data_IF_794737233596
#
_entry.id   IF_794737233596
#
_cell.length_a   1.000
_cell.length_b   1.000
_cell.length_c   1.000
_cell.angle_alpha   90.00
_cell.angle_beta   90.00
_cell.angle_gamma   90.00
#
_symmetry.space_group_name_H-M   'P 1'
#
loop_
_entity.id
_entity.type
_entity.pdbx_description
1 polymer ?
#
# COMPACT_ATOMS: atom_id res chain seq x y z
N UNK A 1 -19.12 3.35 -8.21
CA UNK A 1 -18.42 2.97 -9.35
C UNK A 1 -17.04 3.63 -9.41
N UNK A 2 -15.64 3.02 -9.88
CA UNK A 2 -14.45 3.42 -9.27
C UNK A 2 -13.99 4.06 -10.76
N UNK A 3 -12.90 5.09 -10.44
CA UNK A 3 -12.40 6.12 -11.12
C UNK A 3 -10.98 6.19 -10.88
N UNK A 4 -10.38 6.06 -12.48
CA UNK A 4 -8.77 6.17 -12.42
C UNK A 4 -8.33 6.95 -13.14
N UNK A 5 -7.66 8.29 -12.69
CA UNK A 5 -7.07 9.23 -13.22
C UNK A 5 -5.70 9.34 -13.32
N UNK A 6 -4.35 8.76 -14.04
CA UNK A 6 -3.28 9.58 -14.08
C UNK A 6 -2.72 11.12 -14.88
N UNK A 7 -2.03 11.77 -13.30
CA UNK A 7 -1.91 13.25 -13.87
C UNK A 7 -0.19 13.18 -13.84
N UNK A 8 0.28 13.54 -15.14
CA UNK A 8 1.97 13.50 -15.17
C UNK A 8 2.61 14.66 -14.67
N UNK A 9 3.99 15.16 -14.10
CA UNK A 9 4.76 15.72 -13.45
C UNK A 9 4.78 17.12 -15.10
N UNK A 10 4.27 17.38 -15.44
CA UNK A 10 3.98 18.77 -16.40
C UNK A 10 3.59 20.18 -15.78
N UNK A 11 4.91 21.12 -16.05
CA UNK A 11 4.33 22.26 -15.90
C UNK A 11 3.25 23.07 -14.98
N UNK A 12 2.10 22.69 -16.24
CA UNK A 12 0.56 22.62 -16.05
C UNK A 12 0.19 21.97 -14.77
N UNK A 13 0.41 20.69 -14.92
CA UNK A 13 -0.31 19.72 -13.93
C UNK A 13 0.19 20.17 -12.09
N UNK A 14 2.00 20.67 -12.37
CA UNK A 14 2.20 21.16 -10.48
C UNK A 14 1.16 22.22 -9.94
N UNK A 15 0.45 22.75 -11.19
CA UNK A 15 -0.19 24.05 -10.53
C UNK A 15 -1.76 23.59 -10.64
N UNK A 16 -1.94 23.11 -11.64
CA UNK A 16 -3.44 22.58 -12.09
C UNK A 16 -3.63 21.76 -10.55
N UNK A 17 -3.19 20.69 -10.83
CA UNK A 17 -3.34 19.78 -9.80
C UNK A 17 -4.35 19.71 -8.15
N UNK A 18 -2.36 20.65 -7.63
CA UNK A 18 -2.95 21.35 -6.59
C UNK A 18 -4.62 21.98 -5.94
N UNK A 19 -4.83 22.76 -6.93
CA UNK A 19 -5.45 23.64 -7.24
C UNK A 19 -6.89 23.01 -7.12
N UNK A 20 -6.74 21.99 -8.02
CA UNK A 20 -8.57 21.18 -8.19
C UNK A 20 -8.28 20.15 -6.88
N UNK A 21 -7.40 19.63 -6.34
CA UNK A 21 -7.31 19.18 -4.82
C UNK A 21 -8.04 20.12 -3.88
N UNK A 22 -7.24 20.83 -3.58
CA UNK A 22 -7.68 21.99 -2.98
C UNK A 22 -9.71 22.40 -2.41
N UNK A 23 -9.39 22.72 -3.88
CA UNK A 23 -11.65 23.30 -4.06
C UNK A 23 -11.87 22.07 -3.85
N UNK A 24 -11.46 20.93 -4.66
CA UNK A 24 -12.66 19.52 -3.86
C UNK A 24 -13.36 19.06 -5.93
N UNK A 25 -12.73 19.66 -6.90
CA UNK A 25 -12.81 19.96 -8.33
C UNK A 25 -11.86 18.99 -8.97
N UNK A 26 -12.28 18.67 -9.77
CA UNK A 26 -11.95 18.08 -11.10
C UNK A 26 -12.64 18.30 -12.66
N UNK A 27 -11.57 18.79 -13.22
CA UNK A 27 -12.58 19.75 -14.58
C UNK A 27 -11.39 18.65 -15.67
N UNK A 28 -12.58 18.84 -17.30
CA UNK A 28 -11.93 18.04 -18.56
C UNK A 28 -12.08 19.37 -19.38
N UNK A 29 -11.43 19.39 -20.67
CA UNK A 29 -11.23 19.52 -21.80
C UNK A 29 -12.90 18.85 -22.68
N UNK A 30 -13.58 19.89 -23.59
CA UNK A 30 -14.02 19.47 -24.41
C UNK A 30 -14.07 17.98 -24.97
N UNK A 31 -12.27 17.91 -25.75
CA UNK A 31 -12.03 16.25 -26.33
C UNK A 31 -12.18 15.32 -25.08
N UNK A 32 -12.35 15.52 -24.00
CA UNK A 32 -12.33 14.37 -22.94
C UNK A 32 -13.90 14.35 -22.15
N UNK A 33 -14.74 15.16 -22.69
CA UNK A 33 -15.89 15.17 -22.14
C UNK A 33 -16.84 13.96 -21.28
N UNK A 34 -16.62 12.99 -22.94
CA UNK A 34 -17.40 11.90 -22.32
C UNK A 34 -16.89 10.80 -21.21
N UNK A 35 -15.66 11.04 -21.06
CA UNK A 35 -15.13 10.46 -19.95
C UNK A 35 -15.17 11.04 -18.23
N UNK A 36 -16.32 11.85 -18.48
CA UNK A 36 -16.37 12.36 -16.94
C UNK A 36 -17.93 12.36 -17.40
N UNK A 37 -19.08 12.46 -18.00
CA UNK A 37 -20.31 12.51 -18.14
C UNK A 37 -20.87 11.53 -17.38
N UNK A 38 -20.28 10.05 -16.83
CA UNK A 38 -21.04 8.83 -16.57
C UNK A 38 -20.82 9.30 -14.93
N UNK A 39 -19.90 9.99 -14.73
CA UNK A 39 -19.89 9.96 -13.22
C UNK A 39 -21.34 10.51 -12.05
N UNK A 40 -21.12 9.80 -11.14
CA UNK A 40 -22.07 10.22 -10.57
C UNK A 40 -21.75 10.25 -9.02
N UNK A 41 -22.39 11.31 -8.40
CA UNK A 41 -22.21 11.02 -7.00
C UNK A 41 -22.61 10.12 -6.08
N UNK A 42 -21.33 9.71 -4.82
CA UNK A 42 -21.18 8.42 -4.25
C UNK A 42 -19.93 7.42 -4.81
N UNK A 43 -19.48 7.85 -6.25
CA UNK A 43 -18.45 7.34 -7.21
C UNK A 43 -17.40 7.76 -6.01
N UNK A 44 -16.29 6.77 -6.42
CA UNK A 44 -14.99 6.69 -5.87
C UNK A 44 -13.83 7.11 -6.89
N UNK A 45 -12.82 8.06 -7.04
CA UNK A 45 -11.80 8.77 -7.78
C UNK A 45 -10.78 8.56 -7.10
N UNK A 46 -9.80 7.44 -8.03
CA UNK A 46 -7.98 7.57 -7.51
C UNK A 46 -7.36 8.83 -8.29
N UNK A 47 -6.61 9.51 -8.13
CA UNK A 47 -5.98 10.16 -8.49
C UNK A 47 -4.55 9.92 -8.20
N UNK A 48 -4.18 9.56 -9.52
CA UNK A 48 -2.20 8.47 -9.46
C UNK A 48 -1.14 10.03 -9.78
N UNK A 49 -0.56 10.69 -9.21
CA UNK A 49 0.47 11.72 -9.37
C UNK A 49 1.78 10.98 -9.90
N UNK A 50 1.77 11.65 -10.75
CA UNK A 50 3.47 11.50 -11.38
C UNK A 50 4.08 9.90 -11.34
N UNK A 51 4.05 9.10 -11.78
CA UNK A 51 4.84 8.06 -11.84
C UNK A 51 6.42 7.97 -12.32
N UNK A 52 7.42 7.88 -11.59
CA UNK A 52 8.77 8.10 -11.91
C UNK A 52 9.15 6.58 -11.92
N UNK A 53 10.01 6.50 -13.39
CA UNK A 53 10.94 5.12 -13.45
C UNK A 53 12.15 4.70 -11.87
N UNK A 54 12.19 3.43 -11.81
CA UNK A 54 13.17 2.65 -10.63
C UNK A 54 14.10 2.83 -11.44
N UNK A 55 15.35 4.14 -10.99
CA UNK A 55 16.33 3.91 -11.05
C UNK A 55 17.14 3.23 -10.93
N UNK A 56 16.85 2.19 -9.92
CA UNK A 56 17.92 0.92 -9.47
C UNK A 56 17.89 -0.38 -10.65
N UNK A 57 16.59 -0.31 -11.53
CA UNK A 57 16.11 -1.15 -12.17
C UNK A 57 16.97 -0.98 -13.70
N UNK A 58 18.07 0.29 -13.95
CA UNK A 58 17.99 0.41 -14.96
C UNK A 58 17.55 1.40 -15.47
N UNK A 59 17.49 2.32 -17.28
CA UNK A 59 17.69 3.26 -18.12
C UNK A 59 15.51 2.88 -18.01
N UNK A 60 14.53 4.07 -17.51
CA UNK A 60 13.64 3.07 -18.42
C UNK A 60 12.81 3.34 -19.68
N UNK A 61 11.79 2.31 -19.50
CA UNK A 61 11.68 2.22 -21.13
C UNK A 61 11.01 3.27 -21.65
N UNK A 62 11.39 3.35 -23.38
CA UNK A 62 11.72 4.70 -24.15
C UNK A 62 9.97 4.82 -24.67
N UNK A 63 9.85 6.12 -24.15
CA UNK A 63 8.16 6.44 -24.10
C UNK A 63 7.65 6.39 -22.39
N UNK A 64 8.22 5.86 -21.49
CA UNK A 64 7.62 5.85 -20.31
C UNK A 64 7.03 7.45 -19.96
N UNK A 65 5.87 7.28 -18.72
CA UNK A 65 5.34 6.77 -18.78
C UNK A 65 4.06 5.61 -19.67
N UNK A 66 3.82 5.75 -20.49
CA UNK A 66 2.84 5.59 -22.10
C UNK A 66 3.62 4.16 -22.60
N UNK A 67 2.98 2.95 -21.71
CA UNK A 67 3.43 1.91 -21.91
C UNK A 67 2.34 1.15 -22.61
N UNK A 68 2.75 0.18 -23.60
CA UNK A 68 1.59 -0.81 -24.25
C UNK A 68 0.81 -1.37 -23.48
N UNK A 69 -0.11 -2.45 -23.80
CA UNK A 69 -1.07 -2.90 -22.86
C UNK A 69 -0.51 -4.78 -22.55
N UNK A 70 0.35 -5.00 -23.86
CA UNK A 70 1.59 -6.21 -23.91
C UNK A 70 2.19 -5.70 -22.75
N UNK A 71 2.87 -4.57 -22.30
CA UNK A 71 3.85 -4.18 -21.03
C UNK A 71 3.58 -4.17 -20.27
N UNK A 72 2.24 -4.23 -20.10
CA UNK A 72 1.88 -3.74 -18.35
C UNK A 72 2.95 -3.84 -17.53
N UNK A 73 3.62 -5.06 -17.16
CA UNK A 73 4.68 -4.96 -16.20
C UNK A 73 5.69 -4.47 -15.96
N UNK A 74 5.83 -3.25 -17.49
CA UNK A 74 6.91 -2.04 -17.57
C UNK A 74 6.25 -1.10 -17.12
N UNK A 75 4.79 -0.72 -16.80
CA UNK A 75 4.00 0.02 -15.97
C UNK A 75 4.24 0.42 -14.84
N UNK A 76 5.45 0.33 -14.03
CA UNK A 76 5.83 0.61 -12.21
C UNK A 76 6.83 1.15 -12.18
N UNK A 77 6.50 1.58 -10.64
CA UNK A 77 7.16 3.23 -10.48
C UNK A 77 7.55 3.52 -9.42
N UNK A 78 7.60 4.56 -9.22
CA UNK A 78 7.44 5.22 -7.85
C UNK A 78 6.44 6.53 -8.24
N UNK A 79 4.82 6.60 -7.52
CA UNK A 79 4.24 7.55 -7.48
C UNK A 79 4.24 8.97 -6.62
N UNK A 80 4.60 9.64 -6.71
CA UNK A 80 4.35 11.13 -5.66
C UNK A 80 3.29 11.09 -4.58
N UNK A 81 1.99 10.99 -5.45
CA UNK A 81 0.85 10.80 -4.23
C UNK A 81 -0.14 9.89 -4.70
N UNK A 82 -1.02 9.04 -4.22
CA UNK A 82 -1.97 8.66 -4.52
C UNK A 82 -3.23 9.29 -3.87
N UNK A 83 -4.30 10.35 -4.06
CA UNK A 83 -5.29 10.76 -3.63
C UNK A 83 -6.80 10.34 -3.96
N UNK A 84 -7.38 9.61 -3.06
CA UNK A 84 -8.50 8.90 -2.94
C UNK A 84 -9.91 9.73 -2.57
N UNK A 85 -11.02 10.21 -3.52
CA UNK A 85 -12.04 11.19 -3.32
C UNK A 85 -13.55 10.50 -3.51
N UNK A 86 -14.18 11.01 -2.80
CA UNK A 86 -15.59 10.52 -3.13
C UNK A 86 -16.43 11.45 -3.74
N UNK A 87 -17.42 11.24 -5.01
CA UNK A 87 -18.20 12.02 -5.58
C UNK A 87 -18.90 12.83 -4.43
N UNK A 88 -18.91 14.06 -4.50
CA UNK A 88 -19.76 14.87 -3.96
C UNK A 88 -21.10 15.28 -4.68
N UNK A 89 -20.94 15.97 -6.25
CA UNK A 89 -21.25 15.87 -7.36
C UNK A 89 -20.94 15.44 -8.56
N UNK A 90 -21.90 14.95 -8.86
CA UNK A 90 -21.79 14.28 -10.69
C UNK A 90 -21.46 15.09 -11.58
N UNK A 91 -21.42 14.71 -12.72
CA UNK A 91 -20.75 15.29 -14.22
C UNK A 91 -22.06 16.85 -13.90
N UNK A 92 -21.09 18.02 -13.99
CA UNK A 92 -21.93 19.02 -14.32
C UNK A 92 -21.07 20.06 -15.64
N UNK A 93 -21.71 21.01 -15.79
CA UNK A 93 -20.40 22.08 -17.28
C UNK A 93 -20.97 23.57 -16.55
N UNK A 94 -19.77 23.78 -16.30
CA UNK A 94 -19.29 25.34 -15.42
C UNK A 94 -18.42 26.38 -16.48
N UNK A 95 -18.57 27.42 -16.76
CA UNK A 95 -17.62 28.02 -17.10
C UNK A 95 -16.60 29.41 -16.17
N UNK A 96 -16.87 28.77 -14.75
CA UNK A 96 -16.08 29.70 -14.17
C UNK A 96 -14.80 29.46 -14.05
N UNK A 97 -13.85 30.29 -14.29
CA UNK A 97 -12.09 30.16 -13.78
C UNK A 97 -11.64 29.96 -12.41
N UNK A 98 -11.53 28.67 -12.82
CA UNK A 98 -10.79 27.11 -11.34
C UNK A 98 -9.30 27.28 -11.68
N UNK A 99 -9.16 27.15 -13.11
CA UNK A 99 -7.68 27.30 -12.94
C UNK A 99 -6.71 28.13 -13.78
N UNK A 100 -5.44 28.39 -13.63
CA UNK A 100 -4.92 29.56 -14.29
C UNK A 100 -4.99 29.69 -15.84
N UNK A 101 -4.48 28.32 -16.35
CA UNK A 101 -4.10 28.79 -17.68
C UNK A 101 -5.62 28.11 -18.36
N UNK A 102 -6.68 27.35 -18.37
CA UNK A 102 -7.70 27.22 -19.03
C UNK A 102 -9.04 26.67 -17.77
N UNK A 103 -10.42 27.09 -18.48
CA UNK A 103 -11.68 26.90 -17.99
C UNK A 103 -11.98 25.63 -17.29
N UNK A 104 -11.56 24.20 -18.23
CA UNK A 104 -12.01 23.35 -18.10
C UNK A 104 -13.18 22.38 -17.80
N UNK A 105 -14.24 22.96 -18.93
CA UNK A 105 -15.85 23.41 -18.38
C UNK A 105 -16.87 22.45 -17.95
N UNK A 106 -15.85 20.95 -18.67
CA UNK A 106 -16.53 19.84 -17.62
C UNK A 106 -16.16 19.14 -16.56
N UNK A 107 -16.77 18.91 -15.29
CA UNK A 107 -16.92 19.20 -14.09
C UNK A 107 -17.55 17.99 -13.03
N UNK A 108 -16.61 17.84 -12.25
CA UNK A 108 -17.17 17.23 -10.93
C UNK A 108 -16.65 17.45 -9.90
N UNK A 109 -17.44 16.98 -8.46
CA UNK A 109 -17.12 17.73 -7.25
C UNK A 109 -16.79 16.99 -6.60
N UNK A 110 -15.73 16.23 -5.50
CA UNK A 110 -15.69 15.24 -4.46
C UNK A 110 -14.56 15.56 -3.03
N UNK A 111 -15.12 14.96 -2.23
CA UNK A 111 -14.57 14.84 -0.85
C UNK A 111 -13.47 14.10 -1.02
N UNK A 112 -12.26 14.64 -0.88
CA UNK A 112 -11.16 13.38 -0.21
C UNK A 112 -11.10 12.89 1.12
N UNK A 113 -10.31 11.69 0.78
CA UNK A 113 -11.35 10.94 1.77
C UNK A 113 -10.02 9.99 2.09
N UNK A 114 -9.03 9.62 1.41
CA UNK A 114 -7.49 9.29 1.77
C UNK A 114 -6.67 9.67 0.93
N UNK A 115 -5.45 10.25 1.70
CA UNK A 115 -4.24 10.57 0.66
C UNK A 115 -2.94 9.83 0.92
N UNK A 116 -2.29 8.84 -0.16
CA UNK A 116 -1.12 8.42 -0.02
C UNK A 116 0.11 9.11 -0.51
N UNK A 117 0.48 10.00 0.53
CA UNK A 117 2.08 11.26 0.36
C UNK A 117 2.96 10.07 -0.12
N UNK A 118 4.33 10.95 0.02
CA UNK A 118 5.67 10.46 0.31
C UNK A 118 6.02 8.97 -0.80
N UNK A 119 6.03 9.60 -2.13
CA UNK A 119 6.66 8.20 -2.62
C UNK A 119 6.04 6.93 -2.88
N UNK A 120 4.98 6.78 -3.63
CA UNK A 120 3.92 5.20 -2.92
C UNK A 120 5.04 4.37 -3.92
N UNK A 121 5.01 3.17 -3.95
CA UNK A 121 5.13 2.68 -5.24
C UNK A 121 4.21 1.92 -5.93
N UNK A 122 4.32 1.96 -6.83
CA UNK A 122 2.87 1.32 -7.81
C UNK A 122 3.51 0.60 -9.02
N UNK A 123 2.42 -0.70 -9.29
CA UNK A 123 2.70 -1.44 -10.28
C UNK A 123 1.90 -2.57 -9.94
N UNK A 124 1.43 -3.87 -10.94
CA UNK A 124 1.04 -4.71 -10.73
C UNK A 124 1.43 -5.41 -9.68
N UNK A 125 2.99 -5.10 -8.99
CA UNK A 125 2.96 -5.83 -7.67
C UNK A 125 2.57 -5.25 -6.45
N UNK A 126 2.20 -4.22 -6.26
CA UNK A 126 1.29 -3.06 -5.15
C UNK A 126 0.22 -2.97 -5.48
N UNK A 127 -0.69 -3.09 -7.00
CA UNK A 127 -2.00 -2.82 -6.76
C UNK A 127 -2.59 -4.01 -7.91
N UNK A 128 -4.09 -4.33 -7.98
CA UNK A 128 -4.36 -5.54 -8.09
C UNK A 128 -4.49 -4.72 -10.02
N UNK A 129 -4.34 -5.99 -10.80
CA UNK A 129 -4.10 -5.52 -12.59
C UNK A 129 -4.87 -5.23 -12.99
N UNK A 130 -6.48 -4.72 -12.47
CA UNK A 130 -7.23 -3.48 -13.28
C UNK A 130 -7.17 -2.53 -13.20
N UNK A 131 -6.92 -2.09 -11.54
CA UNK A 131 -6.24 -0.53 -11.24
C UNK A 131 -4.95 -0.04 -11.94
N UNK A 132 -4.24 -1.15 -12.01
CA UNK A 132 -3.00 -0.50 -12.42
C UNK A 132 -3.06 -0.33 -13.93
N UNK A 133 -3.71 -1.24 -14.97
CA UNK A 133 -4.53 -1.21 -16.13
C UNK A 133 -5.05 0.14 -16.59
N UNK A 134 -6.34 0.58 -15.58
CA UNK A 134 -6.75 1.95 -15.81
C UNK A 134 -5.85 3.10 -15.67
N UNK A 135 -4.91 3.00 -14.36
CA UNK A 135 -4.16 4.12 -14.51
C UNK A 135 -2.91 4.08 -16.06
N UNK A 136 -2.51 3.19 -16.50
CA UNK A 136 -2.09 2.81 -17.64
C UNK A 136 -2.54 3.20 -18.68
N UNK A 137 -3.96 2.97 -18.63
CA UNK A 137 -4.76 3.79 -19.87
C UNK A 137 -5.17 5.19 -19.90
N UNK A 138 -5.02 6.02 -18.58
CA UNK A 138 -5.52 7.24 -18.57
C UNK A 138 -4.20 7.69 -18.59
N UNK A 139 -2.50 7.36 -18.63
CA UNK A 139 -1.35 7.57 -19.10
C UNK A 139 -1.45 7.89 -20.43
N UNK A 140 -1.59 6.87 -20.88
CA UNK A 140 -1.43 6.81 -22.93
C UNK A 140 -2.47 8.12 -23.42
N UNK A 141 -3.99 7.70 -22.35
CA UNK A 141 -5.01 8.52 -22.74
C UNK A 141 -4.76 10.26 -22.31
N UNK A 142 -3.34 10.19 -21.74
CA UNK A 142 -3.23 11.90 -21.76
C UNK A 142 -4.00 12.29 -20.43
N UNK A 143 -4.45 11.37 -19.45
CA UNK A 143 -5.17 11.90 -17.92
C UNK A 143 -6.69 12.08 -18.60
N UNK A 144 -6.92 10.58 -19.43
CA UNK A 144 -8.78 10.75 -19.45
C UNK A 144 -9.02 9.86 -17.95
N UNK A 145 -10.42 10.10 -17.62
CA UNK A 145 -10.97 9.24 -16.31
C UNK A 145 -10.99 7.86 -17.15
N UNK A 146 -10.65 6.77 -16.50
CA UNK A 146 -10.83 5.57 -16.50
C UNK A 146 -11.48 4.64 -15.55
N UNK A 147 -12.07 3.83 -16.07
CA UNK A 147 -12.81 3.19 -14.94
C UNK A 147 -11.70 2.00 -14.54
N UNK A 148 -12.18 2.01 -12.90
CA UNK A 148 -11.81 0.93 -12.55
C UNK A 148 -12.30 -0.20 -11.76
N UNK A 149 -12.28 -1.74 -11.43
CA UNK A 149 -13.61 -2.28 -10.78
C UNK A 149 -13.32 -2.05 -9.58
N UNK A 150 -12.07 -2.14 -9.57
CA UNK A 150 -11.75 -1.85 -7.43
C UNK A 150 -10.36 -1.72 -7.53
N UNK A 151 -10.49 -0.93 -6.35
CA UNK A 151 -9.10 -0.64 -5.72
C UNK A 151 -8.58 -1.29 -4.97
N UNK A 152 -7.69 -2.42 -5.28
CA UNK A 152 -6.94 -2.98 -3.26
C UNK A 152 -5.33 -3.29 -3.78
N UNK A 153 -5.16 -2.54 -2.81
CA UNK A 153 -3.13 -2.90 -2.46
C UNK A 153 -3.61 -3.86 -2.01
N UNK A 154 -2.66 -4.36 -3.15
CA UNK A 154 -1.81 -6.02 -2.67
C UNK A 154 -0.98 -5.88 -1.18
N UNK A 155 -1.35 -6.04 -0.45
CA UNK A 155 -0.62 -6.09 1.03
C UNK A 155 -0.07 -7.22 1.12
N UNK A 156 -0.42 -8.52 0.18
CA UNK A 156 0.12 -9.62 0.23
C UNK A 156 -0.39 -10.49 -1.11
N UNK A 157 1.03 -11.02 -1.73
CA UNK A 157 0.72 -11.66 -2.65
C UNK A 157 0.59 -13.13 -1.54
N UNK A 158 -1.03 -13.44 -1.42
CA UNK A 158 -1.46 -14.38 -1.41
C UNK A 158 -1.07 -14.93 -2.44
N UNK A 159 -0.53 -16.03 -3.26
CA UNK A 159 -0.94 -16.80 -4.41
C UNK A 159 -2.20 -17.17 -4.03
N UNK A 160 -3.52 -16.64 -4.51
CA UNK A 160 -4.33 -16.81 -5.66
C UNK A 160 -3.98 -17.82 -6.68
N UNK A 161 -3.33 -18.72 -6.30
CA UNK A 161 -3.65 -20.06 -7.22
C UNK A 161 -4.41 -20.45 -7.36
N UNK A 162 -5.61 -20.17 -8.95
CA UNK A 162 -6.59 -20.61 -9.22
C UNK A 162 -7.17 -21.79 -8.27
N UNK A 163 -7.53 -22.19 -7.15
CA UNK A 163 -8.21 -23.27 -7.35
C UNK A 163 -9.72 -23.66 -7.89
N UNK A 164 -9.21 -23.74 -8.89
CA UNK A 164 -10.23 -24.47 -9.69
C UNK A 164 -9.67 -25.50 -10.56
N UNK A 165 -9.28 -26.65 -10.09
CA UNK A 165 -9.21 -28.15 -10.80
C UNK A 165 -8.54 -28.04 -11.98
N UNK A 166 -7.23 -28.62 -11.98
CA UNK A 166 -7.05 -29.87 -12.52
C UNK A 166 -5.93 -30.59 -11.92
N UNK A 167 -6.03 -32.06 -11.54
CA UNK A 167 -5.10 -32.31 -11.48
C UNK A 167 -3.79 -32.88 -12.33
N UNK A 168 -2.86 -31.90 -11.92
CA UNK A 168 -1.67 -32.63 -12.85
C UNK A 168 -0.49 -33.03 -11.78
N UNK A 169 0.04 -33.76 -11.69
CA UNK A 169 1.52 -34.02 -10.21
C UNK A 169 2.66 -33.12 -11.31
N UNK A 170 2.97 -31.98 -10.40
CA UNK A 170 4.47 -31.90 -10.99
C UNK A 170 5.22 -31.62 -9.27
N UNK A 171 5.64 -32.94 -9.21
CA UNK A 171 7.29 -32.96 -8.39
C UNK A 171 8.35 -32.01 -9.14
N UNK A 172 8.74 -31.18 -8.09
CA UNK A 172 9.59 -30.09 -8.68
C UNK A 172 9.22 -29.15 -9.38
N UNK A 173 9.43 -27.54 -8.51
CA UNK A 173 9.22 -26.52 -9.40
C UNK A 173 10.71 -25.65 -8.96
N UNK A 174 11.30 -24.67 -9.68
CA UNK A 174 12.08 -23.93 -9.71
C UNK A 174 11.92 -22.53 -7.96
N UNK A 175 12.37 -23.14 -6.97
CA UNK A 175 12.32 -21.80 -6.05
C UNK A 175 13.32 -20.77 -6.00
N UNK A 176 13.28 -19.51 -6.21
CA UNK A 176 14.08 -19.40 -5.60
C UNK A 176 14.68 -17.69 -6.60
N UNK A 177 13.70 -17.51 -7.80
CA UNK A 177 14.15 -16.11 -8.84
C UNK A 177 14.21 -15.11 -7.57
N UNK A 178 15.19 -14.31 -7.41
CA UNK A 178 15.78 -13.24 -6.30
C UNK A 178 14.92 -12.15 -7.12
N UNK A 179 13.76 -11.75 -5.53
CA UNK A 179 13.14 -10.54 -6.49
C UNK A 179 13.64 -9.78 -4.89
N UNK A 180 13.57 -8.37 -5.76
CA UNK A 180 13.99 -6.96 -5.05
C UNK A 180 12.89 -6.65 -4.34
N UNK A 181 12.78 -6.68 -2.83
CA UNK A 181 11.89 -5.98 -2.32
C UNK A 181 12.48 -4.37 -1.74
N UNK A 182 11.91 -3.19 -2.32
CA UNK A 182 12.38 -2.15 -1.88
C UNK A 182 11.45 -2.04 -0.39
N UNK A 183 11.53 -2.11 0.38
CA UNK A 183 10.73 -2.00 2.31
C UNK A 183 10.52 -0.32 2.49
N UNK A 184 9.68 0.37 2.47
CA UNK A 184 9.85 1.85 3.47
C UNK A 184 9.80 0.85 4.90
N UNK A 185 11.10 1.15 5.59
CA UNK A 185 10.75 0.62 6.83
C UNK A 185 11.02 2.38 7.52
N UNK A 186 10.06 2.16 8.68
CA UNK A 186 10.42 3.22 9.63
C UNK A 186 11.42 3.00 10.31
N UNK A 187 12.62 3.35 10.52
CA UNK A 187 13.60 3.00 10.93
C UNK A 187 13.52 2.52 12.47
N UNK A 188 13.65 1.50 12.98
CA UNK A 188 13.26 0.65 14.04
C UNK A 188 14.60 0.90 15.01
N UNK A 189 14.77 1.73 15.64
CA UNK A 189 16.40 1.73 17.03
C UNK A 189 16.28 0.71 17.27
N UNK A 190 17.42 -0.26 16.60
CA UNK A 190 17.93 -1.59 17.31
C UNK A 190 18.11 -0.84 18.67
N UNK A 191 18.78 -0.20 19.30
CA UNK A 191 18.84 0.54 20.51
C UNK A 191 17.69 0.06 21.17
N UNK A 192 16.36 0.53 21.24
CA UNK A 192 15.26 -0.09 22.10
C UNK A 192 14.47 -1.50 22.01
N UNK A 193 14.76 -2.01 20.88
CA UNK A 193 14.83 -3.58 20.92
C UNK A 193 16.13 -4.42 21.38
N UNK A 194 16.92 -4.13 21.49
CA UNK A 194 18.11 -4.61 22.29
C UNK A 194 17.87 -4.40 24.16
N UNK A 195 17.31 -2.88 23.71
CA UNK A 195 16.98 -2.33 25.57
C UNK A 195 16.16 -3.24 26.04
N UNK A 196 15.26 -3.40 25.62
CA UNK A 196 13.97 -4.57 25.97
C UNK A 196 14.67 -5.95 26.19
N UNK A 197 14.87 -6.41 25.28
CA UNK A 197 15.87 -7.54 25.54
C UNK A 197 16.40 -7.91 26.86
N UNK A 198 17.22 -6.89 27.21
CA UNK A 198 18.32 -6.59 28.00
C UNK A 198 17.25 -6.45 29.32
N UNK A 199 16.45 -5.85 28.82
CA UNK A 199 15.43 -5.96 30.65
C UNK A 199 15.05 -7.04 31.24
N UNK A 200 14.46 -7.78 29.95
CA UNK A 200 13.61 -8.77 29.80
C UNK A 200 14.26 -10.00 30.70
N UNK A 201 15.36 -9.93 30.24
CA UNK A 201 16.41 -10.91 30.77
C UNK A 201 17.07 -10.38 32.39
N UNK A 202 17.39 -9.21 32.40
CA UNK A 202 17.81 -8.70 33.58
C UNK A 202 16.24 -9.17 34.79
N UNK A 203 15.54 -9.09 34.46
CA UNK A 203 14.08 -8.88 35.19
C UNK A 203 13.30 -10.39 35.53
N UNK A 204 13.50 -11.20 34.38
CA UNK A 204 13.00 -12.61 34.29
C UNK A 204 14.19 -14.10 34.44
N UNK A 205 15.65 -13.58 33.91
CA UNK A 205 16.38 -14.55 33.92
C UNK A 205 15.82 -15.23 32.37
N UNK A 206 15.28 -15.11 31.89
CA UNK A 206 15.34 -15.77 30.53
C UNK A 206 13.96 -14.90 29.21
N UNK A 207 14.25 -14.93 28.17
CA UNK A 207 13.47 -14.63 26.97
C UNK A 207 12.72 -15.23 26.36
N UNK A 208 11.47 -15.85 27.21
CA UNK A 208 10.31 -16.59 26.92
C UNK A 208 9.41 -15.63 26.16
N UNK A 209 8.80 -16.35 25.25
CA UNK A 209 7.71 -15.78 24.64
C UNK A 209 6.75 -15.35 25.43
N UNK A 210 5.68 -14.34 24.98
CA UNK A 210 4.48 -13.95 26.25
C UNK A 210 3.43 -14.89 25.84
N UNK A 211 3.27 -15.17 24.99
CA UNK A 211 2.02 -15.94 24.45
C UNK A 211 1.85 -17.44 24.56
N UNK A 212 3.42 -18.14 24.10
CA UNK A 212 3.17 -19.37 23.80
C UNK A 212 4.60 -19.88 25.35
N UNK A 213 4.78 -19.47 25.92
CA UNK A 213 5.94 -19.42 27.04
C UNK A 213 7.30 -20.11 26.65
N UNK A 214 7.52 -20.64 25.25
CA UNK A 214 8.76 -20.96 24.62
C UNK A 214 10.06 -20.05 25.07
N UNK A 215 11.03 -20.75 25.25
CA UNK A 215 12.07 -19.74 25.43
C UNK A 215 13.04 -20.78 24.18
N UNK A 216 14.07 -20.32 23.52
CA UNK A 216 14.51 -20.44 22.60
C UNK A 216 15.92 -21.20 23.39
N UNK A 217 16.45 -20.65 24.32
CA UNK A 217 17.93 -21.12 24.78
C UNK A 217 17.61 -22.57 25.66
N UNK A 218 16.00 -22.60 26.10
CA UNK A 218 15.92 -23.56 26.56
C UNK A 218 15.79 -24.97 25.22
N UNK A 219 15.39 -24.77 24.60
CA UNK A 219 14.62 -25.90 23.61
C UNK A 219 16.26 -25.77 22.56
N UNK A 220 16.76 -24.80 22.24
CA UNK A 220 18.15 -24.92 21.20
C UNK A 220 18.88 -24.95 21.85
N UNK A 221 19.57 -24.41 23.13
CA UNK A 221 20.95 -23.95 23.79
C UNK A 221 21.01 -22.88 23.08
N UNK A 222 22.82 -22.93 23.24
CA UNK A 222 23.22 -21.76 23.02
C UNK A 222 22.79 -20.94 21.73
N UNK A 223 22.26 -21.62 20.90
CA UNK A 223 22.08 -20.81 19.39
C UNK A 223 20.26 -20.28 19.85
N UNK A 224 19.77 -20.46 20.28
CA UNK A 224 18.50 -19.56 20.42
C UNK A 224 18.75 -18.55 21.76
N UNK A 225 20.11 -18.50 22.36
CA UNK A 225 20.46 -17.24 23.32
C UNK A 225 19.67 -15.77 22.58
N UNK A 226 19.33 -15.63 22.97
CA UNK A 226 18.37 -13.85 22.64
C UNK A 226 17.79 -13.83 21.20
N UNK A 227 17.84 -15.06 20.73
CA UNK A 227 16.54 -15.43 19.80
C UNK A 227 15.68 -14.44 19.71
N UNK A 228 14.78 -14.53 20.43
CA UNK A 228 12.92 -14.21 20.58
C UNK A 228 12.44 -12.75 20.04
N UNK A 229 11.53 -12.49 19.33
CA UNK A 229 11.19 -11.03 18.54
C UNK A 229 10.82 -10.33 19.42
N UNK A 230 10.69 -9.14 19.13
CA UNK A 230 9.89 -8.15 19.77
C UNK A 230 8.77 -7.85 18.90
N UNK A 231 7.80 -7.56 19.14
CA UNK A 231 6.31 -7.17 18.95
C UNK A 231 6.14 -5.81 19.22
N UNK A 232 5.28 -4.83 18.15
CA UNK A 232 4.94 -3.47 18.85
C UNK A 232 3.10 -3.94 19.25
N UNK A 233 2.97 -3.62 20.52
CA UNK A 233 1.46 -4.28 20.75
C UNK A 233 0.61 -3.12 20.12
N UNK A 234 1.03 -1.84 19.78
CA UNK A 234 0.23 -0.61 18.78
C UNK A 234 1.48 -0.51 17.62
N UNK A 235 0.63 -0.83 16.40
CA UNK A 235 1.09 -0.66 15.35
C UNK A 235 1.61 0.80 14.73
N UNK A 236 2.88 0.68 14.19
CA UNK A 236 3.77 1.56 13.66
C UNK A 236 3.15 2.33 12.38
N UNK A 237 2.25 1.21 12.18
CA UNK A 237 1.27 2.26 10.41
C UNK A 237 0.48 2.66 11.15
N UNK A 238 -0.37 2.76 12.30
CA UNK A 238 -1.22 3.58 12.34
C UNK A 238 -1.41 4.33 13.34
N UNK A 239 -0.07 5.08 13.44
CA UNK A 239 0.64 6.07 14.47
C UNK A 239 0.88 7.52 13.62
N UNK A 240 0.04 8.63 13.73
CA UNK A 240 -0.17 9.82 13.05
C UNK A 240 1.13 10.66 13.07
N UNK A 241 1.75 10.10 14.72
CA UNK A 241 3.20 11.15 15.06
C UNK A 241 4.24 10.31 15.28
N UNK A 242 5.56 10.72 15.09
CA UNK A 242 6.89 10.18 15.84
C UNK A 242 6.70 10.02 17.18
N UNK A 243 5.90 9.19 17.48
CA UNK A 243 5.86 9.26 18.94
C UNK A 243 6.63 8.55 20.02
N UNK A 244 7.55 8.73 20.51
CA UNK A 244 8.45 7.91 21.17
C UNK A 244 8.08 6.38 22.05
N UNK A 245 8.22 5.28 21.55
CA UNK A 245 7.98 3.92 21.97
C UNK A 245 8.79 3.48 23.33
N UNK A 246 7.83 3.59 23.76
CA UNK A 246 8.15 2.74 25.58
C UNK A 246 8.68 1.11 25.61
N UNK A 247 9.11 0.76 26.44
CA UNK A 247 9.39 -0.46 26.37
C UNK A 247 8.29 -1.39 27.18
N UNK A 248 7.59 -0.90 27.30
CA UNK A 248 5.87 -1.35 27.66
C UNK A 248 4.89 -1.68 26.33
N UNK A 249 5.45 -0.61 25.37
CA UNK A 249 4.47 -1.00 24.18
C UNK A 249 5.28 -1.77 23.52
N UNK A 250 6.35 -3.06 24.32
CA UNK A 250 6.92 -3.94 23.07
C UNK A 250 6.48 -5.38 23.84
N UNK A 251 6.07 -6.41 23.06
CA UNK A 251 5.84 -7.77 23.68
C UNK A 251 7.15 -8.92 23.17
N UNK A 252 7.78 -9.13 23.81
CA UNK A 252 8.83 -11.04 23.53
C UNK A 252 7.77 -11.89 23.34
N UNK A 253 7.88 -12.11 21.70
CA UNK A 253 7.08 -13.46 20.63
C UNK A 253 8.11 -14.04 20.10
N UNK A 254 7.62 -15.48 20.16
CA UNK A 254 8.39 -16.40 19.28
C UNK A 254 8.11 -15.79 17.56
N UNK A 255 8.89 -16.58 16.83
CA UNK A 255 8.84 -16.33 15.02
C UNK A 255 7.05 -16.66 14.99
N UNK A 256 7.05 -18.30 15.56
CA UNK A 256 5.10 -18.46 15.59
C UNK A 256 4.42 -17.90 15.60
N UNK A 257 4.44 -17.31 16.73
CA UNK A 257 3.35 -16.23 17.67
C UNK A 257 3.62 -14.66 16.84
N UNK A 258 4.26 -14.26 16.51
CA UNK A 258 4.73 -13.11 15.80
C UNK A 258 4.55 -13.49 14.37
N UNK A 259 4.31 -14.71 13.90
CA UNK A 259 3.59 -14.48 12.87
C UNK A 259 1.62 -14.92 12.69
N UNK A 260 1.38 -15.46 13.74
CA UNK A 260 0.19 -15.82 14.25
C UNK A 260 -0.64 -14.54 14.54
N UNK A 261 0.03 -13.63 15.46
CA UNK A 261 -0.57 -11.84 15.86
C UNK A 261 -0.87 -11.51 14.16
N UNK A 262 0.26 -11.27 13.16
CA UNK A 262 -0.19 -11.13 12.13
C UNK A 262 -0.59 -11.86 11.06
N UNK A 263 -2.05 -12.59 11.12
CA UNK A 263 -1.89 -14.00 10.92
C UNK A 263 -3.67 -13.13 9.91
N UNK A 264 -4.34 -12.25 10.72
CA UNK A 264 -5.64 -11.72 10.34
C UNK A 264 -5.48 -9.91 10.67
N UNK A 265 -6.21 -9.29 10.02
CA UNK A 265 -6.94 -7.85 10.09
C UNK A 265 -8.07 -7.68 10.82
N UNK A 266 -8.06 -6.54 12.27
CA UNK A 266 -7.21 -6.14 12.47
C UNK A 266 -6.39 -7.15 13.56
N UNK A 267 -5.09 -6.62 13.53
CA UNK A 267 -4.21 -7.21 14.21
C UNK A 267 -4.48 -7.96 15.23
N UNK A 268 -4.30 -9.00 15.99
CA UNK A 268 -5.08 -9.74 17.18
C UNK A 268 -3.88 -8.99 18.18
N UNK A 269 -4.13 -9.08 19.15
CA UNK A 269 -3.90 -8.17 20.82
C UNK A 269 -2.60 -9.69 21.22
N UNK A 270 -1.51 -9.57 21.29
CA UNK A 270 -0.87 -10.26 22.69
C UNK A 270 -1.91 -11.15 23.70
N UNK A 271 -2.62 -10.84 23.97
CA UNK A 271 -3.47 -11.01 24.67
C UNK A 271 -4.61 -12.03 24.64
N UNK A 272 -5.00 -11.52 23.30
CA UNK A 272 -6.55 -12.41 22.58
C UNK A 272 -5.64 -13.82 21.86
N UNK A 273 -4.31 -13.39 21.39
CA UNK A 273 -3.59 -15.01 20.58
C UNK A 273 -3.31 -15.81 21.98
N UNK A 274 -2.80 -15.32 23.16
CA UNK A 274 -2.49 -15.88 24.06
C UNK A 274 -3.89 -16.82 25.05
N UNK A 275 -5.36 -16.52 24.29
CA UNK A 275 -6.52 -16.85 25.11
C UNK A 275 -6.38 -18.19 23.83
N UNK A 276 -6.46 -17.91 22.90
CA UNK A 276 -6.65 -18.76 21.43
C UNK A 276 -5.56 -19.86 21.88
N UNK A 277 -4.66 -19.75 21.85
CA UNK A 277 -3.25 -20.28 22.43
C UNK A 277 -3.58 -21.62 23.47
N UNK A 278 -4.03 -20.65 24.72
CA UNK A 278 -4.37 -21.86 26.12
C UNK A 278 -5.34 -22.79 26.00
N UNK A 279 -6.59 -22.35 25.06
CA UNK A 279 -7.62 -22.41 24.78
C UNK A 279 -7.38 -24.25 24.01
N UNK A 280 -6.56 -24.20 23.39
CA UNK A 280 -6.39 -25.48 22.41
C UNK A 280 -5.05 -26.10 23.30
N UNK A 281 -4.81 -25.68 24.13
CA UNK A 281 -3.89 -26.56 24.98
C UNK A 281 -4.22 -27.20 26.18
N UNK A 282 -5.74 -26.56 26.48
CA UNK A 282 -6.42 -27.15 28.04
C UNK A 282 -6.97 -28.54 27.50
#
# INVERSE_FOLDING_TARGET
MIWAVYISDKPHSRINFPIGMNNGIWGVKESKKDTVTTIKEGDIVAFVYSISWLKAEGPPPKGFSRVGKDQLHKFRGVVQSITIGRVSKGYYESSSKVWPDDTYPHRFEFDIIEVHDNNVYFGTEFFNHEFVEAVRYSACTQGSVTRARTIEMLEEITTDLDEEQEEHELESGYEGKPILRLHKSRERSAKVVKQKKQHVIKETGKLACEVCSMDFKAVYGELGEGFAECHHKNPLSLREENKQTKLCDLAIVCSNCHRMLHRKRPWLKVETLKRIYEKQRA
#
